data_IF_749894197036
#
_entry.id   IF_749894197036
#
_cell.length_a   1.000
_cell.length_b   1.000
_cell.length_c   1.000
_cell.angle_alpha   90.00
_cell.angle_beta   90.00
_cell.angle_gamma   90.00
#
_symmetry.space_group_name_H-M   'P 1'
#
loop_
_entity.id
_entity.type
_entity.pdbx_description
1 polymer ?
#
# COMPACT_ATOMS: atom_id res chain seq x y z
N UNK A 1 62.44 -3.35 12.73
CA UNK A 1 61.26 -2.70 12.40
C UNK A 1 60.64 -2.81 11.14
N UNK A 2 60.30 -3.98 10.59
CA UNK A 2 59.97 -4.31 8.77
C UNK A 2 58.84 -4.72 9.02
N UNK A 3 58.07 -5.22 10.07
CA UNK A 3 56.85 -6.02 9.91
C UNK A 3 55.59 -5.90 9.39
N UNK A 4 55.26 -4.15 9.70
CA UNK A 4 53.79 -3.49 9.81
C UNK A 4 53.62 -2.78 8.71
N UNK A 5 54.25 -2.77 7.68
CA UNK A 5 53.60 -2.52 6.42
C UNK A 5 52.53 -3.39 5.36
N UNK A 6 53.53 -4.34 5.56
CA UNK A 6 52.71 -5.22 4.47
C UNK A 6 51.18 -5.95 5.07
N UNK A 7 50.96 -6.08 6.50
CA UNK A 7 49.79 -6.13 6.87
C UNK A 7 48.99 -5.08 6.52
N UNK A 8 48.90 -4.06 6.40
CA UNK A 8 48.10 -2.93 6.68
C UNK A 8 48.14 -2.64 5.09
N UNK A 9 49.30 -2.87 4.21
CA UNK A 9 48.49 -3.22 2.85
C UNK A 9 47.79 -4.08 2.03
N UNK A 10 47.93 -5.42 2.68
CA UNK A 10 47.18 -6.64 2.62
C UNK A 10 45.76 -6.37 3.09
N UNK A 11 45.51 -5.65 4.72
CA UNK A 11 44.24 -5.35 4.71
C UNK A 11 43.13 -4.39 3.77
N UNK A 12 44.16 -3.28 3.25
CA UNK A 12 43.33 -2.17 2.40
C UNK A 12 43.51 -2.98 1.15
N UNK A 13 44.22 -3.77 0.22
CA UNK A 13 43.61 -4.98 -0.56
C UNK A 13 42.53 -5.54 -0.07
N UNK A 14 42.71 -6.33 0.57
CA UNK A 14 41.21 -6.94 1.43
C UNK A 14 40.12 -5.91 1.27
N UNK A 15 39.95 -4.84 1.67
CA UNK A 15 39.23 -3.81 1.32
C UNK A 15 38.73 -3.42 0.65
N UNK A 16 39.73 -3.46 -0.58
CA UNK A 16 39.75 -2.74 -1.92
C UNK A 16 38.92 -3.71 -2.97
N UNK A 17 39.17 -4.89 -2.12
CA UNK A 17 38.75 -6.08 -2.94
C UNK A 17 36.98 -5.96 -2.46
N UNK A 18 36.63 -4.55 -2.68
CA UNK A 18 35.16 -4.22 -2.97
C UNK A 18 34.20 -5.21 -3.79
N UNK A 19 33.29 -6.04 -3.82
CA UNK A 19 32.30 -6.56 -4.50
C UNK A 19 32.02 -5.84 -5.91
N UNK A 20 32.28 -6.32 -7.30
CA UNK A 20 32.08 -5.05 -8.68
C UNK A 20 30.38 -4.59 -8.24
N UNK A 21 31.43 -3.18 -7.93
CA UNK A 21 29.95 -1.94 -8.21
C UNK A 21 29.05 -2.87 -9.11
N UNK A 22 27.79 -2.90 -8.19
CA UNK A 22 27.02 -3.61 -9.49
C UNK A 22 26.25 -2.08 -10.10
N UNK A 23 26.32 -2.40 -11.29
CA UNK A 23 25.94 -1.12 -12.16
C UNK A 23 24.94 -0.25 -11.85
N UNK A 24 24.74 0.73 -11.60
CA UNK A 24 23.78 1.85 -11.09
C UNK A 24 23.24 1.95 -12.94
N UNK A 25 21.49 1.40 -12.94
CA UNK A 25 21.21 1.31 -13.90
C UNK A 25 19.86 0.73 -13.69
N UNK A 26 18.83 0.91 -14.31
CA UNK A 26 17.35 0.24 -14.04
C UNK A 26 17.63 -0.83 -14.08
N UNK A 27 16.34 -1.67 -14.13
CA UNK A 27 15.89 -3.14 -14.00
C UNK A 27 16.55 -3.56 -15.45
N UNK A 28 17.02 -5.14 -15.10
CA UNK A 28 17.16 -6.08 -16.20
C UNK A 28 15.91 -5.96 -17.11
N UNK A 29 16.22 -6.10 -18.67
CA UNK A 29 14.86 -5.66 -19.72
C UNK A 29 14.28 -7.33 -19.55
N UNK A 30 14.27 -8.40 -19.32
CA UNK A 30 13.68 -9.74 -18.85
C UNK A 30 12.77 -9.62 -17.97
N UNK A 31 13.22 -9.21 -16.82
CA UNK A 31 12.28 -8.57 -15.73
C UNK A 31 11.44 -7.61 -16.10
N UNK A 32 11.74 -6.25 -16.29
CA UNK A 32 10.79 -5.75 -16.54
C UNK A 32 9.70 -6.40 -18.26
N UNK A 33 10.08 -7.40 -19.03
CA UNK A 33 9.13 -8.00 -19.82
C UNK A 33 8.32 -8.55 -18.78
N UNK A 34 8.90 -9.67 -18.03
CA UNK A 34 8.27 -10.20 -16.86
C UNK A 34 7.10 -9.70 -16.27
N UNK A 35 7.41 -8.47 -15.59
CA UNK A 35 6.35 -8.29 -14.58
C UNK A 35 5.63 -7.28 -15.20
N UNK A 36 5.80 -6.62 -16.72
CA UNK A 36 5.21 -5.78 -17.18
C UNK A 36 3.92 -6.89 -17.89
N UNK A 37 4.38 -7.94 -18.49
CA UNK A 37 3.28 -9.24 -19.05
C UNK A 37 2.66 -9.71 -17.84
N UNK A 38 3.27 -9.90 -16.96
CA UNK A 38 2.79 -10.28 -15.43
C UNK A 38 1.40 -9.48 -14.97
N UNK A 39 1.98 -8.33 -15.06
CA UNK A 39 0.41 -6.57 -14.84
C UNK A 39 -0.56 -6.78 -15.48
N UNK A 40 0.15 -7.19 -16.93
CA UNK A 40 -1.24 -7.10 -17.96
C UNK A 40 -1.86 -8.51 -17.85
N UNK A 41 -1.79 -9.52 -17.94
CA UNK A 41 -2.12 -10.78 -17.53
C UNK A 41 -3.08 -10.50 -16.63
N UNK A 42 -2.68 -10.38 -15.09
CA UNK A 42 -3.50 -9.71 -14.24
C UNK A 42 -4.63 -9.08 -14.31
N UNK A 43 -4.42 -7.19 -15.07
CA UNK A 43 -5.30 -6.96 -15.60
C UNK A 43 -6.21 -7.45 -16.32
N UNK A 44 -6.00 -7.62 -17.48
CA UNK A 44 -6.65 -8.96 -18.70
C UNK A 44 -7.57 -9.61 -17.42
N UNK A 45 -6.75 -10.14 -16.68
CA UNK A 45 -8.49 -10.87 -15.91
C UNK A 45 -9.45 -10.59 -14.86
N UNK A 46 -8.50 -9.28 -14.41
CA UNK A 46 -9.62 -8.25 -13.82
C UNK A 46 -10.59 -7.83 -14.90
N UNK A 47 -10.56 -7.27 -15.86
CA UNK A 47 -11.78 -6.74 -17.20
C UNK A 47 -12.20 -8.20 -17.25
N UNK A 48 -11.67 -9.22 -17.77
CA UNK A 48 -12.48 -10.09 -18.21
C UNK A 48 -13.79 -10.45 -16.55
N UNK A 49 -13.24 -10.63 -15.28
CA UNK A 49 -13.80 -10.56 -14.59
C UNK A 49 -14.95 -9.92 -14.45
N UNK A 50 -14.70 -8.69 -14.11
CA UNK A 50 -15.22 -7.41 -14.04
C UNK A 50 -16.70 -7.43 -15.13
N UNK A 51 -16.00 -7.30 -16.35
CA UNK A 51 -16.82 -7.74 -17.97
C UNK A 51 -17.89 -9.01 -17.54
N UNK A 52 -17.90 -9.74 -16.79
CA UNK A 52 -18.19 -11.32 -16.78
C UNK A 52 -19.33 -10.54 -15.73
N UNK A 53 -19.04 -10.42 -14.78
CA UNK A 53 -19.94 -10.16 -13.61
C UNK A 53 -20.92 -8.78 -14.13
N UNK A 54 -20.51 -7.79 -14.77
CA UNK A 54 -21.37 -6.94 -15.32
C UNK A 54 -22.39 -7.58 -16.54
N UNK A 55 -22.15 -8.43 -17.10
CA UNK A 55 -23.08 -8.75 -18.27
C UNK A 55 -23.48 -10.03 -17.74
N UNK A 56 -23.62 -10.72 -16.06
CA UNK A 56 -23.99 -11.54 -15.80
C UNK A 56 -23.72 -12.79 -16.12
N UNK A 57 -22.63 -13.08 -16.77
CA UNK A 57 -21.59 -14.47 -17.42
C UNK A 57 -20.91 -15.10 -15.77
N UNK A 58 -20.52 -14.14 -15.10
CA UNK A 58 -19.55 -14.37 -14.19
C UNK A 58 -20.36 -14.35 -12.27
N UNK A 59 -20.41 -15.28 -12.02
CA UNK A 59 -21.52 -14.95 -10.55
C UNK A 59 -20.48 -15.16 -9.56
N UNK A 60 -19.00 -15.47 -9.77
CA UNK A 60 -18.08 -15.85 -8.49
C UNK A 60 -17.87 -14.26 -7.66
N UNK A 61 -17.55 -13.05 -8.35
CA UNK A 61 -17.67 -11.47 -7.56
C UNK A 61 -18.79 -11.43 -7.17
N UNK A 62 -20.37 -11.60 -7.43
CA UNK A 62 -21.69 -11.59 -6.69
C UNK A 62 -21.42 -12.72 -5.76
N UNK A 63 -20.89 -13.53 -5.47
CA UNK A 63 -21.15 -14.85 -4.80
C UNK A 63 -19.87 -14.07 -3.69
N UNK A 64 -18.94 -13.80 -3.44
CA UNK A 64 -18.01 -13.35 -3.00
C UNK A 64 -18.38 -11.94 -2.11
N UNK A 65 -18.67 -11.37 -2.89
CA UNK A 65 -19.55 -9.86 -2.14
C UNK A 65 -20.74 -9.84 -1.45
N UNK A 66 -21.59 -11.14 -1.82
CA UNK A 66 -22.57 -11.16 -0.63
C UNK A 66 -21.79 -11.94 0.74
N UNK A 67 -20.91 -12.82 0.54
CA UNK A 67 -20.35 -13.69 1.74
C UNK A 67 -19.13 -12.31 2.34
N UNK A 68 -18.31 -11.25 1.63
CA UNK A 68 -18.16 -10.47 2.37
C UNK A 68 -19.27 -9.53 3.19
N UNK A 69 -20.56 -9.65 2.92
CA UNK A 69 -21.81 -9.00 3.87
C UNK A 69 -22.12 -9.27 5.14
N UNK A 70 -21.20 -10.71 5.25
CA UNK A 70 -21.71 -11.72 6.62
C UNK A 70 -20.70 -10.70 7.78
N UNK A 71 -20.65 -11.02 9.30
CA UNK A 71 -19.59 -10.76 10.36
C UNK A 71 -19.20 -9.23 9.48
N UNK A 72 -17.98 -8.90 10.08
CA UNK A 72 -17.56 -7.44 10.19
C UNK A 72 -18.33 -6.36 9.32
N UNK A 73 -18.65 -7.14 7.91
CA UNK A 73 -18.87 -6.42 6.66
C UNK A 73 -20.64 -5.94 6.88
N UNK A 74 -21.29 -6.54 7.72
CA UNK A 74 -22.77 -6.27 8.03
C UNK A 74 -23.59 -4.92 7.74
N UNK A 75 -24.33 -4.91 7.37
CA UNK A 75 -24.76 -3.26 7.27
C UNK A 75 -23.99 -2.75 6.20
N UNK A 76 -23.38 -2.96 5.00
CA UNK A 76 -22.95 -2.60 4.01
C UNK A 76 -23.02 -3.60 2.92
N UNK A 77 -23.26 -2.84 2.02
CA UNK A 77 -23.64 -3.42 0.65
C UNK A 77 -22.41 -4.01 0.39
N UNK A 78 -22.20 -5.44 -0.81
CA UNK A 78 -20.90 -6.79 -1.09
C UNK A 78 -19.80 -5.57 -1.94
N UNK A 79 -20.67 -4.23 -2.83
CA UNK A 79 -19.73 -3.46 -3.57
C UNK A 79 -18.69 -2.45 -2.35
N UNK A 80 -18.71 -2.27 -1.23
CA UNK A 80 -17.62 -1.73 0.27
C UNK A 80 -16.98 -2.98 0.73
N UNK A 81 -17.99 -3.76 1.05
CA UNK A 81 -17.46 -4.83 2.19
C UNK A 81 -16.58 -5.80 1.91
N UNK A 82 -16.65 -5.89 0.43
CA UNK A 82 -15.63 -6.55 -0.47
C UNK A 82 -14.23 -6.49 -0.47
N UNK A 83 -14.24 -4.97 -1.70
CA UNK A 83 -12.96 -4.27 -1.22
C UNK A 83 -12.42 -3.59 0.15
N UNK A 84 -12.84 -3.42 0.93
CA UNK A 84 -12.69 -2.68 2.45
C UNK A 84 -11.69 -3.88 2.68
N UNK A 85 -12.29 -5.34 2.68
CA UNK A 85 -10.98 -6.42 3.40
C UNK A 85 -10.23 -6.80 2.24
N UNK A 86 -10.53 -6.98 1.04
CA UNK A 86 -9.30 -6.87 0.14
C UNK A 86 -8.24 -5.67 0.54
N UNK A 87 -8.40 -4.35 0.24
CA UNK A 87 -7.46 -3.42 0.36
C UNK A 87 -6.48 -3.71 1.47
N UNK A 88 -7.48 -4.10 2.82
CA UNK A 88 -6.82 -4.07 4.44
C UNK A 88 -5.70 -4.89 4.51
N UNK A 89 -6.01 -6.56 3.53
CA UNK A 89 -5.11 -7.98 3.63
C UNK A 89 -4.10 -7.05 3.06
N UNK A 90 -4.46 -6.44 1.34
CA UNK A 90 -3.48 -5.90 0.37
C UNK A 90 -1.98 -5.07 0.84
N UNK A 91 -2.88 -4.18 2.08
CA UNK A 91 -2.23 -3.14 2.72
C UNK A 91 -0.71 -3.56 3.41
N UNK A 92 -1.72 -4.43 4.52
CA UNK A 92 -0.87 -5.12 5.28
C UNK A 92 0.24 -6.07 4.66
N UNK A 93 0.11 -6.81 3.64
CA UNK A 93 1.06 -7.46 2.69
C UNK A 93 2.20 -6.59 1.68
N UNK A 94 1.30 -4.99 2.12
CA UNK A 94 2.66 -4.58 1.12
C UNK A 94 3.22 -3.70 1.97
N UNK A 95 3.10 -3.63 3.29
CA UNK A 95 4.05 -3.05 4.18
C UNK A 95 4.68 -3.97 4.65
N UNK A 96 4.29 -4.86 5.09
CA UNK A 96 5.41 -6.12 5.18
C UNK A 96 6.61 -6.08 4.41
N UNK A 97 5.91 -6.22 3.00
CA UNK A 97 7.13 -6.54 1.72
C UNK A 97 7.90 -5.13 1.85
N UNK A 98 7.17 -4.31 2.14
CA UNK A 98 8.17 -2.76 1.71
C UNK A 98 9.28 -2.34 3.24
N UNK A 99 8.94 -2.91 4.15
CA UNK A 99 9.88 -2.91 5.62
C UNK A 99 10.74 -3.87 5.49
N UNK A 100 10.67 -4.88 4.93
CA UNK A 100 11.34 -6.00 4.41
C UNK A 100 12.22 -5.71 3.51
N UNK A 101 12.18 -4.99 2.49
CA UNK A 101 12.55 -4.50 1.34
C UNK A 101 13.63 -3.91 1.51
N UNK A 102 13.28 -2.47 2.17
CA UNK A 102 14.27 -1.36 2.74
C UNK A 102 15.25 -2.11 3.50
N UNK A 103 15.31 -3.34 4.67
CA UNK A 103 15.96 -3.70 5.60
C UNK A 103 17.04 -4.76 4.53
N UNK A 104 16.40 -4.77 3.64
CA UNK A 104 17.61 -5.50 2.72
C UNK A 104 18.19 -5.08 2.12
N UNK A 105 17.79 -4.01 1.00
CA UNK A 105 18.34 -3.00 0.62
C UNK A 105 19.82 -2.38 1.53
N UNK A 106 19.73 -2.21 2.54
CA UNK A 106 20.17 -2.25 3.60
C UNK A 106 21.34 -2.45 4.26
N UNK A 107 21.08 -3.85 4.16
CA UNK A 107 21.89 -4.56 4.82
C UNK A 107 23.03 -5.55 3.75
N UNK A 108 22.22 -5.54 2.46
CA UNK A 108 22.78 -6.45 1.60
C UNK A 108 23.14 -5.79 0.06
N UNK A 109 22.55 -4.52 -0.08
CA UNK A 109 22.60 -3.50 -0.70
C UNK A 109 21.67 -3.42 -2.33
N UNK A 110 22.07 -3.05 -3.07
CA UNK A 110 20.77 -2.67 -4.21
C UNK A 110 20.46 -3.78 -5.07
N UNK A 111 19.47 -4.61 -5.65
CA UNK A 111 19.05 -5.55 -6.35
C UNK A 111 19.02 -5.53 -7.72
N UNK A 112 19.12 -5.97 -8.74
CA UNK A 112 19.17 -5.53 -10.35
C UNK A 112 18.08 -5.72 -10.90
N UNK A 113 16.22 -5.24 -10.35
CA UNK A 113 15.37 -5.39 -10.66
C UNK A 113 14.07 -5.69 -9.83
N UNK A 114 12.71 -5.76 -10.17
CA UNK A 114 11.09 -5.42 -9.76
C UNK A 114 11.45 -7.07 -9.22
N UNK A 115 12.17 -7.84 -10.01
CA UNK A 115 12.03 -9.64 -9.25
C UNK A 115 13.12 -10.08 -8.61
N UNK A 116 14.10 -9.72 -8.38
CA UNK A 116 15.24 -9.65 -7.72
C UNK A 116 15.24 -10.22 -6.44
N UNK A 117 14.38 -9.80 -5.54
CA UNK A 117 14.61 -9.87 -4.14
C UNK A 117 12.64 -10.31 -3.65
N UNK A 118 12.33 -11.50 -3.17
CA UNK A 118 11.82 -11.63 -2.13
C UNK A 118 11.41 -11.11 -1.55
N UNK A 119 11.32 -9.69 -0.81
CA UNK A 119 10.54 -8.88 -0.64
C UNK A 119 9.68 -7.91 -1.50
N UNK A 120 9.90 -7.76 -2.76
CA UNK A 120 9.03 -7.30 -3.92
C UNK A 120 7.91 -8.05 -4.25
N UNK A 121 7.98 -9.70 -3.89
CA UNK A 121 6.61 -9.66 -4.21
C UNK A 121 5.61 -9.46 -3.37
N UNK A 122 5.35 -9.28 -2.11
CA UNK A 122 4.41 -9.00 -1.22
C UNK A 122 4.19 -7.44 -1.26
N UNK A 123 5.23 -6.56 -1.64
CA UNK A 123 5.00 -5.53 -2.57
C UNK A 123 4.37 -5.42 -3.35
N UNK A 124 4.05 -5.91 -4.36
CA UNK A 124 3.26 -6.24 -5.79
C UNK A 124 2.37 -6.68 -6.13
N UNK A 125 2.19 -7.56 -4.96
CA UNK A 125 1.08 -8.52 -4.72
C UNK A 125 -0.49 -7.26 -4.00
N UNK A 126 0.56 -7.16 -2.86
CA UNK A 126 -0.36 -5.60 -2.20
C UNK A 126 -0.98 -4.90 -2.86
N UNK A 127 -0.12 -4.04 -3.51
CA UNK A 127 -0.02 -2.45 -4.11
C UNK A 127 -1.43 -3.01 -5.47
N UNK A 128 -0.74 -4.00 -6.21
CA UNK A 128 -1.40 -4.33 -7.00
C UNK A 128 -3.15 -5.48 -6.45
N UNK A 129 -3.45 -5.58 -5.51
CA UNK A 129 -4.50 -6.18 -4.13
C UNK A 129 -5.16 -4.38 -4.43
N UNK A 130 -4.41 -3.50 -4.11
CA UNK A 130 -5.29 -2.63 -3.57
C UNK A 130 -6.00 -1.51 -4.74
N UNK A 131 -5.19 -2.09 -5.86
CA UNK A 131 -5.60 -1.10 -7.23
C UNK A 131 -7.08 -2.44 -7.40
N UNK A 132 -6.79 -3.79 -7.65
CA UNK A 132 -8.19 -4.75 -7.38
C UNK A 132 -9.06 -4.04 -7.20
N UNK A 133 -8.53 -3.57 -5.38
CA UNK A 133 -10.49 -3.43 -4.70
C UNK A 133 -10.69 -2.33 -5.17
N UNK A 134 -10.20 -0.94 -5.88
CA UNK A 134 -10.51 0.16 -6.18
C UNK A 134 -11.70 -0.64 -7.09
N UNK A 135 -11.06 -1.69 -8.42
CA UNK A 135 -11.95 -1.93 -9.53
C UNK A 135 -13.14 -2.35 -9.35
N UNK A 136 -12.41 -3.74 -8.10
CA UNK A 136 -14.24 -4.17 -7.74
C UNK A 136 -15.14 -3.01 -6.82
N UNK A 137 -14.98 -2.23 -6.05
CA UNK A 137 -15.75 -1.32 -5.43
C UNK A 137 -16.51 -0.59 -7.13
N UNK A 138 -15.74 -0.22 -7.70
CA UNK A 138 -15.88 0.88 -9.30
C UNK A 138 -17.10 -0.32 -9.90
N UNK A 139 -16.85 -1.64 -9.87
CA UNK A 139 -17.74 -2.49 -11.13
C UNK A 139 -19.05 -3.46 -10.21
N UNK A 140 -18.61 -3.72 -8.88
CA UNK A 140 -19.98 -4.48 -8.31
C UNK A 140 -21.12 -3.87 -8.08
N UNK A 141 -21.64 -2.30 -7.85
CA UNK A 141 -22.43 -1.69 -8.19
C UNK A 141 -23.26 -2.19 -9.46
N UNK A 142 -24.08 -3.05 -9.23
CA UNK A 142 -25.24 -3.48 -10.45
C UNK A 142 -26.39 -2.93 -10.30
N UNK A 143 -27.79 -2.52 -10.64
CA UNK A 143 -28.87 -1.56 -11.02
C UNK A 143 -28.80 -0.62 -9.67
N UNK A 144 -28.02 -0.38 -9.14
CA UNK A 144 -27.75 0.46 -8.08
C UNK A 144 -27.28 1.81 -8.44
N UNK A 145 -27.03 3.02 -7.88
CA UNK A 145 -26.53 3.67 -7.45
C UNK A 145 -25.91 4.14 -6.16
N UNK A 146 -24.52 4.15 -5.75
CA UNK A 146 -24.04 3.75 -5.05
C UNK A 146 -23.55 5.84 -4.35
N UNK A 147 -25.10 5.78 -3.79
CA UNK A 147 -24.63 7.35 -3.12
C UNK A 147 -25.09 8.57 -3.57
N UNK A 148 -24.99 9.53 -3.21
CA UNK A 148 -25.28 10.66 -3.79
C UNK A 148 -24.11 11.35 -4.99
N UNK A 149 -22.84 11.32 -3.82
CA UNK A 149 -21.60 11.63 -4.59
C UNK A 149 -20.96 10.24 -5.57
N UNK A 150 -21.79 9.30 -6.35
CA UNK A 150 -21.29 8.41 -6.93
C UNK A 150 -20.99 8.86 -8.37
N UNK A 151 -20.09 8.64 -8.69
CA UNK A 151 -19.36 8.73 -9.76
C UNK A 151 -19.87 8.13 -11.31
N UNK A 152 -20.54 9.01 -12.56
CA UNK A 152 -21.40 8.06 -13.89
C UNK A 152 -20.29 7.77 -14.50
N UNK A 153 -20.12 6.20 -14.94
CA UNK A 153 -19.60 6.13 -15.78
C UNK A 153 -20.50 6.01 -17.44
N UNK A 154 -20.92 5.13 -17.20
CA UNK A 154 -22.13 5.36 -18.38
C UNK A 154 -23.84 5.49 -17.78
N UNK A 155 -24.77 5.57 -18.86
CA UNK A 155 -25.69 5.68 -18.50
C UNK A 155 -26.04 4.72 -17.27
N UNK A 156 -26.40 3.62 -17.36
CA UNK A 156 -26.66 2.73 -16.33
C UNK A 156 -25.60 2.18 -15.00
N UNK A 157 -24.78 2.73 -15.03
CA UNK A 157 -23.11 2.28 -14.59
C UNK A 157 -22.72 3.44 -13.66
N UNK A 158 -23.05 3.56 -12.24
CA UNK A 158 -22.77 4.58 -11.36
C UNK A 158 -21.45 3.26 -10.27
N UNK A 159 -19.95 4.32 -10.50
CA UNK A 159 -19.24 3.78 -9.47
C UNK A 159 -19.15 4.71 -7.49
N UNK A 160 -19.40 4.26 -6.97
CA UNK A 160 -19.10 4.84 -5.19
C UNK A 160 -17.94 6.04 -5.70
N UNK A 161 -17.34 6.89 -5.09
CA UNK A 161 -16.18 8.02 -5.25
C UNK A 161 -15.33 7.30 -4.46
N UNK A 162 -15.71 6.90 -3.24
CA UNK A 162 -14.56 5.99 -2.87
C UNK A 162 -13.80 4.69 -3.09
N UNK A 163 -14.49 4.24 -4.54
CA UNK A 163 -13.99 2.96 -5.04
C UNK A 163 -13.17 3.79 -6.04
N UNK A 164 -13.47 4.29 -6.78
CA UNK A 164 -12.88 5.00 -7.92
C UNK A 164 -11.80 5.90 -6.90
N UNK A 165 -11.42 6.75 -5.90
CA UNK A 165 -10.37 7.25 -5.43
C UNK A 165 -9.56 6.15 -5.09
N UNK A 166 -9.64 4.55 -4.47
CA UNK A 166 -9.27 4.03 -4.18
C UNK A 166 -8.72 3.03 -5.47
N UNK A 167 -8.94 3.20 -6.39
CA UNK A 167 -8.73 2.43 -7.36
C UNK A 167 -7.07 2.90 -7.90
N UNK A 168 -7.49 4.50 -8.34
CA UNK A 168 -6.82 6.15 -8.54
C UNK A 168 -5.43 5.73 -7.53
N UNK A 169 -5.75 5.34 -6.20
CA UNK A 169 -4.38 5.74 -5.24
C UNK A 169 -3.78 4.56 -5.56
N UNK A 170 -4.08 3.57 -5.91
CA UNK A 170 -3.70 1.73 -6.26
C UNK A 170 -3.07 1.77 -7.30
N UNK A 171 -3.90 2.60 -8.57
CA UNK A 171 -3.23 2.60 -9.93
C UNK A 171 -2.25 3.62 -9.49
N UNK A 172 -2.05 5.27 -9.25
CA UNK A 172 -0.63 6.04 -8.89
C UNK A 172 0.31 5.11 -8.41
N UNK A 173 -0.17 4.37 -7.17
CA UNK A 173 0.98 3.57 -6.75
C UNK A 173 1.73 2.60 -7.72
N UNK A 174 1.39 1.84 -8.04
CA UNK A 174 1.67 1.13 -9.41
C UNK A 174 2.23 1.67 -10.53
N UNK A 175 1.92 2.69 -10.95
CA UNK A 175 2.82 3.44 -11.73
C UNK A 175 4.29 3.75 -11.21
N UNK A 176 4.25 3.90 -9.93
CA UNK A 176 5.67 4.29 -9.47
C UNK A 176 6.70 3.31 -9.95
N UNK A 177 6.61 2.09 -10.34
CA UNK A 177 7.21 0.97 -10.20
C UNK A 177 8.10 0.89 -12.36
N UNK A 178 7.33 1.37 -13.04
CA UNK A 178 7.73 1.13 -14.55
C UNK A 178 8.40 2.99 -14.84
N UNK A 179 8.34 3.79 -13.62
CA UNK A 179 8.35 5.05 -13.58
C UNK A 179 10.13 5.22 -13.00
N UNK A 180 10.15 4.50 -11.54
CA UNK A 180 11.23 4.54 -10.87
C UNK A 180 12.02 3.70 -11.51
N UNK A 181 11.56 2.27 -12.97
CA UNK A 181 12.83 1.93 -13.86
C UNK A 181 13.59 3.55 -14.67
N UNK A 182 12.48 3.78 -14.77
CA UNK A 182 13.09 5.08 -16.52
C UNK A 182 13.68 5.99 -15.46
N UNK A 183 13.41 6.81 -14.09
CA UNK A 183 14.14 7.34 -13.40
C UNK A 183 15.62 6.90 -13.37
N UNK A 184 15.61 5.05 -12.72
CA UNK A 184 16.95 5.40 -12.35
C UNK A 184 17.87 4.80 -13.83
N UNK A 185 16.97 4.90 -15.00
CA UNK A 185 18.01 4.90 -16.23
C UNK A 185 18.89 6.28 -16.84
N UNK A 186 17.98 7.34 -16.02
CA UNK A 186 18.11 8.96 -16.15
C UNK A 186 19.19 9.43 -15.56
N UNK A 187 18.84 8.95 -13.92
CA UNK A 187 19.53 9.91 -13.04
C UNK A 187 20.33 9.08 -12.20
N UNK A 188 20.27 7.22 -12.52
CA UNK A 188 20.89 6.77 -11.57
C UNK A 188 19.89 6.33 -10.22
N UNK A 189 20.36 5.16 -9.18
CA UNK A 189 19.38 4.85 -8.36
C UNK A 189 19.42 5.65 -7.07
N UNK A 190 18.06 5.35 -6.37
CA UNK A 190 18.10 6.61 -5.40
C UNK A 190 18.67 6.60 -4.18
N UNK A 191 19.25 7.03 -3.84
CA UNK A 191 19.71 6.29 -2.03
C UNK A 191 19.39 7.33 -0.67
N UNK A 192 17.71 7.32 -1.55
CA UNK A 192 16.79 8.03 -0.03
C UNK A 192 15.55 7.43 -0.51
N UNK A 193 14.49 7.26 0.65
CA UNK A 193 13.25 7.45 0.41
C UNK A 193 12.53 8.11 -0.24
N UNK A 194 12.97 9.15 -0.15
CA UNK A 194 12.45 10.33 -1.02
C UNK A 194 12.33 10.73 -2.46
N UNK A 195 13.23 9.48 -3.22
CA UNK A 195 13.10 9.77 -4.51
C UNK A 195 11.26 9.81 -4.82
N UNK A 196 11.22 10.77 -5.93
CA UNK A 196 10.08 10.96 -6.65
C UNK A 196 8.56 9.69 -6.64
N UNK A 197 9.42 8.86 -7.46
CA UNK A 197 8.82 7.17 -7.69
C UNK A 197 8.43 6.58 -6.62
N UNK A 198 9.23 6.40 -5.45
CA UNK A 198 8.67 6.04 -4.13
C UNK A 198 8.07 6.95 -3.19
N UNK A 199 7.98 8.20 -3.38
CA UNK A 199 7.07 9.06 -2.86
C UNK A 199 5.44 8.77 -3.55
N UNK A 200 5.15 8.53 -5.02
CA UNK A 200 4.39 7.67 -5.75
C UNK A 200 3.78 6.65 -5.39
N UNK A 201 4.54 5.65 -4.61
CA UNK A 201 4.44 4.14 -3.92
C UNK A 201 3.94 4.82 -3.17
N UNK A 202 4.72 5.41 -1.67
CA UNK A 202 4.11 5.09 -0.69
C UNK A 202 2.70 6.51 -0.43
N UNK A 203 2.63 7.48 -1.24
CA UNK A 203 1.52 8.19 -1.23
C UNK A 203 0.19 7.71 -1.66
N UNK A 204 0.48 6.60 -3.11
CA UNK A 204 -0.78 6.07 -3.44
C UNK A 204 -1.06 5.07 -2.30
N UNK A 205 -0.30 4.34 -1.69
CA UNK A 205 -0.71 3.45 -0.69
C UNK A 205 -1.71 4.02 0.79
N UNK A 206 -0.46 5.37 0.61
CA UNK A 206 -1.25 6.29 1.71
C UNK A 206 -2.47 7.06 1.85
N UNK A 207 -2.88 7.45 0.96
CA UNK A 207 -3.88 8.33 -0.04
C UNK A 207 -5.29 6.84 -0.37
N UNK A 208 -4.81 5.82 -0.70
CA UNK A 208 -5.90 4.47 -0.41
C UNK A 208 -6.69 4.38 1.02
N UNK A 209 -5.46 4.31 2.20
CA UNK A 209 -6.77 4.62 3.18
C UNK A 209 -7.92 5.76 3.50
N UNK A 210 -7.65 6.82 2.69
CA UNK A 210 -8.57 7.66 2.85
C UNK A 210 -9.48 7.54 2.20
N UNK A 211 -9.48 6.92 0.45
CA UNK A 211 -10.27 6.27 0.05
C UNK A 211 -11.15 4.85 0.54
N UNK A 212 -10.68 4.44 1.55
CA UNK A 212 -10.97 3.45 2.23
C UNK A 212 -11.94 3.92 3.50
N UNK A 213 -11.58 4.92 3.76
CA UNK A 213 -12.41 5.98 5.17
C UNK A 213 -13.77 6.14 4.35
N UNK A 214 -14.12 6.48 3.25
CA UNK A 214 -14.79 7.59 2.26
C UNK A 214 -15.72 5.89 1.85
N UNK A 215 -15.00 5.01 1.35
CA UNK A 215 -15.88 3.82 1.20
C UNK A 215 -16.62 2.50 1.70
N UNK A 216 -16.03 3.36 3.38
CA UNK A 216 -16.75 2.80 4.33
C UNK A 216 -18.25 3.29 4.82
N UNK A 217 -17.77 4.90 4.60
CA UNK A 217 -19.24 5.72 4.85
C UNK A 217 -20.28 5.64 4.09
N UNK A 218 -19.86 5.85 2.33
CA UNK A 218 -20.63 5.14 1.46
C UNK A 218 -21.15 4.04 1.68
N UNK A 219 -20.95 2.77 1.82
CA UNK A 219 -21.00 1.91 1.90
C UNK A 219 -22.33 1.25 3.08
N UNK A 220 -22.78 2.13 4.24
CA UNK A 220 -23.09 2.02 5.27
C UNK A 220 -24.06 3.33 4.72
N UNK A 221 -23.68 4.13 4.57
CA UNK A 221 -25.18 5.50 4.17
C UNK A 221 -26.07 4.19 2.84
N UNK A 222 -25.47 3.48 2.44
CA UNK A 222 -25.91 3.43 1.26
C UNK A 222 -27.70 1.76 1.71
N UNK A 223 -26.88 1.66 2.94
CA UNK A 223 -28.34 0.89 3.93
C UNK A 223 -28.50 1.29 5.36
N UNK A 224 -29.11 3.03 5.21
CA UNK A 224 -29.50 3.34 6.76
C UNK A 224 -29.85 2.26 7.43
N UNK A 225 -31.16 1.38 6.88
CA UNK A 225 -32.04 0.66 8.13
C UNK A 225 -31.45 -0.45 8.35
N UNK A 226 -29.95 -1.22 7.91
CA UNK A 226 -29.48 -2.38 8.14
C UNK A 226 -28.85 -2.66 8.86
N UNK A 227 -29.24 -3.49 9.49
CA UNK A 227 -28.56 -3.92 11.05
C UNK A 227 -27.02 -4.24 11.01
N UNK A 228 -26.41 -3.48 11.63
CA UNK A 228 -25.13 -3.51 11.31
C UNK A 228 -24.12 -4.22 12.49
N UNK A 229 -22.65 -4.68 12.13
CA UNK A 229 -22.24 -5.07 13.50
C UNK A 229 -22.25 -4.42 14.43
N UNK A 230 -21.84 -5.18 15.54
CA UNK A 230 -21.80 -4.50 16.88
C UNK A 230 -21.21 -3.51 17.20
N UNK A 231 -21.55 -2.16 17.74
CA UNK A 231 -20.63 -1.19 17.47
C UNK A 231 -19.64 -1.27 17.83
N UNK A 232 -18.94 -1.70 18.92
CA UNK A 232 -17.77 -2.01 19.42
C UNK A 232 -16.70 -2.53 17.64
N UNK A 233 -17.32 -3.41 17.05
CA UNK A 233 -16.45 -4.00 15.86
C UNK A 233 -16.54 -2.59 14.67
N UNK A 234 -17.84 -1.86 14.78
CA UNK A 234 -17.18 -1.04 13.96
C UNK A 234 -16.48 0.37 14.22
N UNK A 235 -16.90 0.30 15.80
CA UNK A 235 -15.83 1.72 16.49
C UNK A 235 -14.27 1.51 15.89
N UNK A 236 -13.78 -0.39 16.64
CA UNK A 236 -12.52 -0.67 16.41
C UNK A 236 -11.69 -1.04 14.65
N UNK A 237 -12.74 -1.31 13.76
CA UNK A 237 -12.59 -0.92 12.37
C UNK A 237 -11.97 0.36 11.94
N UNK A 238 -13.04 1.50 12.46
CA UNK A 238 -12.75 3.45 12.24
C UNK A 238 -11.51 3.60 13.26
N UNK A 239 -11.27 3.05 14.21
CA UNK A 239 -10.05 3.17 14.79
C UNK A 239 -8.42 2.28 13.85
N UNK A 240 -8.61 1.11 13.76
CA UNK A 240 -7.56 0.37 12.83
C UNK A 240 -7.47 1.29 11.18
N UNK A 241 -8.14 1.94 10.52
CA UNK A 241 -8.37 2.38 9.09
C UNK A 241 -7.43 4.12 9.79
N UNK A 242 -7.90 4.77 11.07
CA UNK A 242 -7.07 5.42 11.38
C UNK A 242 -5.78 5.07 11.48
N UNK A 243 -5.60 4.18 12.34
CA UNK A 243 -4.12 3.71 12.74
C UNK A 243 -3.72 3.33 11.52
N UNK A 244 -4.27 2.99 10.26
CA UNK A 244 -3.69 2.59 9.00
C UNK A 244 -2.82 3.72 8.21
N UNK A 245 -3.91 4.83 8.37
CA UNK A 245 -3.57 6.38 8.07
C UNK A 245 -2.23 6.56 8.97
N UNK A 246 -2.19 6.32 10.01
CA UNK A 246 -0.94 7.26 10.75
C UNK A 246 0.15 6.11 10.01
N UNK A 247 0.18 4.86 9.89
CA UNK A 247 1.48 4.16 9.49
C UNK A 247 1.43 4.47 7.82
N UNK A 248 0.68 5.11 7.06
CA UNK A 248 0.67 5.67 5.47
C UNK A 248 1.87 6.47 5.63
N UNK A 249 1.33 7.60 6.88
CA UNK A 249 1.76 8.82 7.10
C UNK A 249 3.08 8.39 7.67
N UNK A 250 3.32 7.82 8.58
CA UNK A 250 4.64 7.51 8.96
C UNK A 250 5.75 6.61 8.10
N UNK A 251 5.11 6.08 6.64
CA UNK A 251 6.41 5.05 5.76
C UNK A 251 7.13 6.35 5.30
N UNK A 252 6.67 7.53 5.51
CA UNK A 252 7.83 8.54 5.52
C UNK A 252 8.81 9.01 5.88
N UNK A 253 8.81 8.12 7.11
CA UNK A 253 9.77 8.62 8.08
C UNK A 253 10.80 7.29 7.69
N UNK A 254 10.53 6.80 7.42
CA UNK A 254 11.24 5.12 7.73
C UNK A 254 12.52 5.00 7.24
N UNK A 255 13.23 6.04 6.75
CA UNK A 255 14.77 6.35 6.73
C UNK A 255 15.45 6.69 8.07
N UNK A 256 14.47 7.60 8.84
CA UNK A 256 14.90 7.75 10.07
C UNK A 256 14.62 6.26 11.27
N UNK A 257 13.94 6.02 10.73
CA UNK A 257 13.26 4.85 11.70
C UNK A 257 14.58 3.48 11.85
N UNK A 258 15.05 3.24 10.99
CA UNK A 258 16.20 2.30 10.33
C UNK A 258 17.61 2.99 10.74
N UNK A 259 17.70 4.11 11.23
CA UNK A 259 19.15 4.72 11.43
C UNK A 259 19.94 5.43 10.04
N UNK A 260 19.65 5.87 9.31
CA UNK A 260 20.04 6.40 7.91
C UNK A 260 19.65 7.29 7.29
N UNK A 261 18.91 8.32 8.26
CA UNK A 261 19.03 9.32 7.42
C UNK A 261 19.39 10.44 6.72
N UNK A 262 18.46 10.86 5.09
CA UNK A 262 19.91 11.46 4.51
C UNK A 262 19.50 12.72 4.53
N UNK A 263 18.31 13.25 5.11
CA UNK A 263 17.90 14.85 5.57
C UNK A 263 18.34 14.96 6.79
N UNK A 264 18.06 16.31 7.27
CA UNK A 264 18.13 17.12 8.56
C UNK A 264 17.38 16.27 9.71
N UNK A 265 18.20 15.91 10.58
CA UNK A 265 17.72 15.27 11.67
C UNK A 265 16.36 15.89 12.57
N UNK A 266 16.33 17.24 12.17
CA UNK A 266 14.78 18.09 12.68
C UNK A 266 13.45 17.91 11.95
N UNK A 267 13.77 17.03 10.43
CA UNK A 267 12.66 16.81 9.87
C UNK A 267 11.59 15.23 10.47
N UNK A 268 12.34 14.59 10.77
CA UNK A 268 11.57 13.75 11.89
C UNK A 268 10.92 14.17 12.59
N UNK A 269 11.12 14.86 14.13
CA UNK A 269 9.74 15.62 14.78
C UNK A 269 8.78 15.87 13.97
N UNK A 270 9.04 16.99 12.94
CA UNK A 270 8.53 17.50 12.26
C UNK A 270 7.31 16.59 11.76
N UNK A 271 8.02 15.41 10.59
CA UNK A 271 7.03 14.45 9.93
C UNK A 271 6.22 13.98 10.98
N UNK A 272 6.78 13.70 12.00
CA UNK A 272 6.09 12.86 13.19
C UNK A 272 4.89 13.38 13.52
N UNK A 273 4.68 15.00 13.76
CA UNK A 273 3.88 15.54 14.45
C UNK A 273 3.06 15.97 13.16
N UNK A 274 3.48 16.13 11.86
CA UNK A 274 2.18 15.87 10.66
C UNK A 274 1.32 14.72 10.89
N UNK A 275 2.20 13.62 10.88
CA UNK A 275 1.48 12.13 10.39
C UNK A 275 0.77 12.07 11.43
N UNK A 276 1.07 12.59 12.95
CA UNK A 276 -0.09 12.39 14.40
C UNK A 276 -1.07 13.63 14.20
N UNK A 277 -1.21 14.79 13.94
CA UNK A 277 -2.07 15.82 13.57
C UNK A 277 -3.00 15.20 12.54
N UNK A 278 -2.58 14.49 11.57
CA UNK A 278 -3.50 14.23 10.36
C UNK A 278 -4.34 13.33 11.07
N UNK A 279 -3.63 11.86 10.89
CA UNK A 279 -4.42 10.98 11.20
C UNK A 279 -5.11 10.93 12.50
N UNK A 280 -4.54 11.70 13.43
CA UNK A 280 -5.23 11.61 14.72
C UNK A 280 -6.38 12.21 15.23
N UNK A 281 -6.22 13.43 14.69
CA UNK A 281 -7.17 14.10 14.40
C UNK A 281 -8.46 13.77 13.59
N UNK A 282 -8.51 12.68 12.28
CA UNK A 282 -9.24 13.10 11.27
C UNK A 282 -9.79 11.39 12.41
N UNK A 283 -9.28 10.57 12.52
CA UNK A 283 -9.71 9.53 13.41
C UNK A 283 -10.53 9.75 14.94
N UNK A 284 -9.91 10.88 15.32
CA UNK A 284 -10.92 11.51 16.31
C UNK A 284 -12.12 12.09 16.20
N UNK A 285 -12.45 12.80 14.69
CA UNK A 285 -13.57 13.60 14.44
C UNK A 285 -14.45 12.27 13.89
N UNK A 286 -13.82 11.56 13.14
CA UNK A 286 -14.69 10.19 12.79
C UNK A 286 -15.58 9.24 13.18
N UNK A 287 -13.87 8.61 14.54
CA UNK A 287 -14.77 7.72 15.47
C UNK A 287 -14.98 7.95 16.64
N UNK A 288 -14.82 9.07 17.25
CA UNK A 288 -15.21 9.53 18.44
C UNK A 288 -14.05 9.08 19.66
N UNK A 289 -14.68 9.68 21.06
CA UNK A 289 -13.58 9.95 22.53
C UNK A 289 -12.61 8.37 22.08
N UNK A 290 -11.38 8.43 22.37
CA UNK A 290 -10.85 7.68 22.61
C UNK A 290 -9.92 6.42 21.51
N UNK A 291 -10.70 6.91 20.01
CA UNK A 291 -10.18 6.58 18.98
C UNK A 291 -8.86 7.26 18.74
N UNK A 292 -7.98 8.36 18.54
CA UNK A 292 -6.96 8.46 18.77
C UNK A 292 -5.95 7.47 19.49
N UNK A 293 -6.32 7.17 20.62
CA UNK A 293 -5.61 5.92 21.54
C UNK A 293 -5.71 4.62 20.79
N UNK A 294 -6.46 4.61 20.66
CA UNK A 294 -6.46 3.11 20.28
C UNK A 294 -6.10 2.81 18.30
N UNK A 295 -5.95 4.04 17.24
CA UNK A 295 -5.97 4.25 16.34
C UNK A 295 -3.98 4.16 16.26
N UNK A 296 -3.32 4.55 17.55
CA UNK A 296 -1.90 4.43 18.61
C UNK A 296 -1.49 2.94 18.68
N UNK A 297 -1.93 2.21 19.10
CA UNK A 297 -2.54 1.23 19.93
C UNK A 297 -2.41 0.04 18.91
N UNK A 298 -3.17 0.56 17.59
CA UNK A 298 -3.16 -0.17 16.43
C UNK A 298 -1.76 -0.17 15.38
N UNK A 299 -1.42 1.08 15.14
CA UNK A 299 -0.22 1.39 14.48
C UNK A 299 0.84 0.85 15.52
N UNK A 300 1.36 0.71 16.79
CA UNK A 300 2.27 -0.07 17.39
C UNK A 300 2.12 -1.34 17.29
N UNK A 301 0.56 -2.11 17.35
CA UNK A 301 0.68 -3.47 16.66
C UNK A 301 1.25 -3.96 15.74
N UNK A 302 0.81 -3.16 14.52
CA UNK A 302 1.29 -3.13 13.18
C UNK A 302 2.53 -2.87 12.89
N UNK A 303 3.02 -2.02 13.26
CA UNK A 303 4.53 -1.37 13.03
C UNK A 303 5.30 -2.42 14.04
N UNK A 304 5.31 -2.55 15.76
CA UNK A 304 6.25 -3.19 16.21
C UNK A 304 6.15 -5.14 15.68
N UNK A 305 4.82 -5.53 15.18
CA UNK A 305 4.64 -6.76 14.76
C UNK A 305 5.57 -6.72 13.22
N UNK A 306 5.33 -6.23 12.26
CA UNK A 306 6.75 -5.79 11.03
C UNK A 306 8.27 -6.05 11.74
N UNK A 307 8.42 -4.72 12.01
CA UNK A 307 9.76 -4.93 13.07
C UNK A 307 10.47 -6.10 13.47
N UNK A 308 9.51 -6.74 14.48
CA UNK A 308 10.02 -8.18 14.87
C UNK A 308 9.92 -9.13 13.79
N UNK A 309 9.18 -9.38 12.78
CA UNK A 309 9.24 -9.84 11.88
C UNK A 309 10.58 -9.72 10.83
N UNK A 310 10.58 -8.51 10.61
CA UNK A 310 11.55 -7.51 9.58
C UNK A 310 13.41 -8.14 10.57
N UNK A 311 13.67 -8.02 11.22
CA UNK A 311 14.56 -8.14 11.97
C UNK A 311 14.94 -9.77 12.75
N UNK A 312 14.44 -10.54 12.11
CA UNK A 312 15.00 -11.95 12.02
C UNK A 312 15.69 -12.20 11.32
#
# INVERSE_FOLDING_TARGET
>A
MTGTGAGAAAAALRLAAAAPAKPAGGAALDQIVIASTGAAALTAVLLVLGWGHRTGRVTALARLARLAERGPGRGMPGWAALPLQVALLSLLVALLGMYWDISLHISHGRDEGPLANAAHYPILVGLFGIFTSGVLAVVLPKGTRPGAASVRITRDWYAPAGGVLLAGAGFYALLGFPLDDVWHRIFGQDVTLWGPTHLMLIGGAGLSLVAMMILEREGRRALPDAAGPPGWVRYARRCMLGGGLLIGLSVFQAEYDFGVPQFRLVHQPLLIALAAGCALVAVRLWAGRGAAVLAVAFYMLVRGGVSVVVAG
#
